data_IF_405329566184
#
_entry.id   IF_405329566184
#
_cell.length_a   1.000
_cell.length_b   1.000
_cell.length_c   1.000
_cell.angle_alpha   90.00
_cell.angle_beta   90.00
_cell.angle_gamma   90.00
#
_symmetry.space_group_name_H-M   'P 1'
#
loop_
_entity.id
_entity.type
_entity.pdbx_description
1 polymer ?
#
# COMPACT_ATOMS: atom_id res chain seq x y z
N UNK A 1 -39.20 34.59 -2.44
CA UNK A 1 -39.67 33.36 -2.80
C UNK A 1 -39.14 32.78 -4.01
N UNK A 2 -38.59 31.57 -3.98
CA UNK A 2 -38.22 30.66 -4.98
C UNK A 2 -39.58 30.17 -6.31
N UNK A 3 -39.58 30.91 -7.02
CA UNK A 3 -40.07 30.28 -8.77
C UNK A 3 -39.35 29.26 -9.28
N UNK A 4 -40.37 27.67 -9.79
CA UNK A 4 -40.48 26.93 -10.07
C UNK A 4 -40.51 26.88 -11.88
N UNK A 5 -39.76 27.05 -12.45
CA UNK A 5 -40.06 27.49 -13.47
C UNK A 5 -41.01 26.17 -14.31
N UNK A 6 -41.68 26.08 -15.54
CA UNK A 6 -42.08 24.73 -16.05
C UNK A 6 -40.93 23.66 -16.61
N UNK A 7 -39.80 24.18 -17.08
CA UNK A 7 -38.59 23.30 -17.03
C UNK A 7 -37.89 23.18 -15.67
N UNK A 8 -38.24 23.14 -14.17
CA UNK A 8 -37.77 22.92 -13.40
C UNK A 8 -36.58 23.70 -13.06
N UNK A 9 -36.16 24.75 -13.56
CA UNK A 9 -35.10 25.40 -12.72
C UNK A 9 -35.97 26.57 -11.56
N UNK A 10 -35.21 26.20 -10.36
CA UNK A 10 -35.36 27.25 -9.46
C UNK A 10 -34.58 28.19 -9.82
N UNK A 11 -35.45 29.32 -10.16
CA UNK A 11 -34.92 30.91 -10.33
C UNK A 11 -35.41 31.31 -8.22
N UNK A 12 -33.76 31.82 -7.59
CA UNK A 12 -33.77 32.87 -6.48
C UNK A 12 -33.53 34.29 -6.96
N UNK A 13 -34.64 35.12 -6.25
CA UNK A 13 -33.70 36.22 -6.39
C UNK A 13 -34.56 36.70 -4.72
N UNK A 14 -33.09 36.70 -3.74
CA UNK A 14 -33.44 37.62 -2.63
C UNK A 14 -31.74 38.00 -1.99
N UNK A 15 -31.92 38.69 -1.03
CA UNK A 15 -30.84 40.05 -0.88
C UNK A 15 -29.97 39.14 -0.01
N UNK A 16 -29.28 37.91 0.76
CA UNK A 16 -28.44 37.16 1.52
C UNK A 16 -28.05 36.09 0.48
N UNK A 17 -26.90 35.78 0.98
CA UNK A 17 -25.86 34.54 0.51
C UNK A 17 -26.53 33.60 1.62
N UNK A 18 -27.04 33.42 2.62
CA UNK A 18 -27.49 32.31 3.46
C UNK A 18 -28.74 31.85 3.08
N UNK A 19 -29.78 32.61 2.38
CA UNK A 19 -30.88 32.76 1.69
C UNK A 19 -30.83 31.43 0.82
N UNK A 20 -29.84 31.41 -0.28
CA UNK A 20 -29.64 30.97 -1.29
C UNK A 20 -28.80 29.60 -0.92
N UNK A 21 -27.74 29.50 0.27
CA UNK A 21 -27.94 28.26 0.57
C UNK A 21 -29.07 27.54 1.40
N UNK A 22 -29.51 27.98 2.42
CA UNK A 22 -30.52 27.49 2.50
C UNK A 22 -31.68 26.61 1.21
N UNK A 23 -32.17 27.12 0.42
CA UNK A 23 -32.63 27.19 -0.62
C UNK A 23 -32.06 25.88 -1.67
N UNK A 24 -30.31 26.01 -1.63
CA UNK A 24 -29.28 24.70 -2.26
C UNK A 24 -29.69 23.47 -1.70
N UNK A 25 -29.56 23.72 -0.32
CA UNK A 25 -29.63 22.70 0.96
C UNK A 25 -31.35 21.76 0.56
N UNK A 26 -32.41 22.73 0.60
CA UNK A 26 -33.29 22.34 0.72
C UNK A 26 -33.82 21.48 -0.79
N UNK A 27 -32.93 21.91 -2.15
CA UNK A 27 -33.18 21.23 -2.98
C UNK A 27 -32.46 20.10 -3.32
N UNK A 28 -31.21 19.77 -2.80
CA UNK A 28 -30.51 18.54 -2.20
C UNK A 28 -31.31 17.42 -1.48
N UNK A 29 -32.04 18.08 -0.73
CA UNK A 29 -32.54 16.84 0.46
C UNK A 29 -33.86 16.20 -0.52
N UNK A 30 -34.77 17.10 -1.36
CA UNK A 30 -35.28 16.35 -2.15
C UNK A 30 -34.89 15.69 -3.15
N UNK A 31 -33.81 15.61 -3.32
CA UNK A 31 -33.48 14.47 -4.20
C UNK A 31 -33.81 14.53 -5.57
N UNK A 32 -34.02 16.03 -6.31
CA UNK A 32 -33.89 16.54 -7.55
C UNK A 32 -32.30 16.92 -7.82
N UNK A 33 -31.92 15.72 -8.87
CA UNK A 33 -30.19 15.37 -9.43
C UNK A 33 -30.56 16.70 -10.39
N UNK A 34 -28.88 16.99 -10.27
CA UNK A 34 -28.70 17.67 -11.35
C UNK A 34 -29.18 18.80 -11.92
N UNK A 35 -28.92 19.87 -12.09
CA UNK A 35 -28.97 21.28 -13.25
C UNK A 35 -28.28 22.30 -12.65
N UNK A 36 -27.84 22.94 -13.60
CA UNK A 36 -26.83 24.30 -12.99
C UNK A 36 -27.41 25.67 -12.73
N UNK A 37 -27.55 25.78 -11.37
CA UNK A 37 -27.37 26.77 -11.51
C UNK A 37 -27.07 28.34 -12.27
N UNK A 38 -27.97 28.84 -12.74
CA UNK A 38 -27.57 30.20 -13.29
C UNK A 38 -28.00 31.13 -12.93
N UNK A 39 -27.06 32.02 -13.03
CA UNK A 39 -27.45 33.50 -12.32
C UNK A 39 -27.48 34.66 -13.59
N UNK A 40 -28.68 34.97 -13.23
CA UNK A 40 -28.42 36.30 -14.29
C UNK A 40 -28.12 37.79 -13.77
N UNK A 41 -27.08 38.32 -14.02
CA UNK A 41 -26.72 39.64 -13.54
C UNK A 41 -27.65 40.96 -14.00
N UNK A 42 -28.37 41.51 -13.76
CA UNK A 42 -28.92 42.22 -14.44
C UNK A 42 -28.13 43.75 -14.21
N UNK A 43 -27.19 43.79 -14.79
CA UNK A 43 -26.06 44.94 -14.69
C UNK A 43 -25.05 45.26 -13.56
N UNK A 44 -24.18 45.63 -14.75
CA UNK A 44 -22.88 45.29 -13.79
C UNK A 44 -21.54 44.92 -14.67
N UNK A 45 -20.42 44.90 -15.46
CA UNK A 45 -19.63 44.70 -15.57
C UNK A 45 -18.55 44.54 -14.46
N UNK A 46 -18.58 43.56 -13.72
CA UNK A 46 -17.11 43.58 -12.55
C UNK A 46 -16.72 42.37 -12.91
N UNK A 47 -14.98 42.85 -13.02
CA UNK A 47 -14.73 41.09 -12.77
C UNK A 47 -15.06 40.44 -11.75
N UNK A 48 -15.19 39.13 -11.42
CA UNK A 48 -15.32 38.05 -10.34
C UNK A 48 -14.17 37.76 -9.43
N UNK A 49 -13.99 39.23 -8.91
CA UNK A 49 -13.15 39.51 -7.15
C UNK A 49 -13.94 39.43 -6.05
N UNK A 50 -15.45 39.34 -6.30
CA UNK A 50 -16.62 39.09 -5.63
C UNK A 50 -16.65 37.72 -4.76
N UNK A 51 -17.27 37.22 -3.36
CA UNK A 51 -17.46 35.95 -2.78
C UNK A 51 -17.65 34.93 -3.51
N UNK A 52 -18.78 35.44 -4.63
CA UNK A 52 -19.23 34.37 -5.80
C UNK A 52 -17.92 33.52 -6.51
N UNK A 53 -17.49 33.98 -6.79
CA UNK A 53 -15.88 33.69 -7.46
C UNK A 53 -15.22 32.88 -6.47
N UNK A 54 -15.21 32.80 -5.15
CA UNK A 54 -14.34 31.83 -4.12
C UNK A 54 -15.24 30.54 -4.32
N UNK A 55 -16.86 30.78 -4.68
CA UNK A 55 -17.48 29.63 -4.40
C UNK A 55 -17.31 28.47 -5.54
N UNK A 56 -17.48 29.31 -6.79
CA UNK A 56 -17.14 28.53 -8.02
C UNK A 56 -15.99 27.48 -7.96
N UNK A 57 -14.49 27.98 -7.45
CA UNK A 57 -13.52 27.75 -7.02
C UNK A 57 -13.60 26.65 -6.36
N UNK A 58 -14.36 26.97 -4.94
CA UNK A 58 -14.59 25.81 -3.99
C UNK A 58 -14.87 24.64 -4.51
N UNK A 59 -16.05 25.08 -5.49
CA UNK A 59 -16.97 23.74 -6.12
C UNK A 59 -16.31 23.03 -6.84
N UNK A 60 -15.45 23.69 -8.06
CA UNK A 60 -14.39 23.18 -8.65
C UNK A 60 -13.38 22.10 -8.12
N UNK A 61 -12.85 22.60 -7.39
CA UNK A 61 -12.01 21.88 -6.05
C UNK A 61 -12.48 20.74 -5.50
N UNK A 62 -13.77 20.91 -4.66
CA UNK A 62 -14.72 19.81 -4.33
C UNK A 62 -15.29 18.68 -5.38
N UNK A 63 -15.04 19.13 -6.30
CA UNK A 63 -15.38 17.61 -7.54
C UNK A 63 -14.38 17.20 -7.93
N UNK A 64 -12.93 18.15 -8.10
CA UNK A 64 -11.63 17.40 -8.44
C UNK A 64 -11.43 16.76 -7.12
N UNK A 65 -11.91 16.98 -5.77
CA UNK A 65 -11.64 16.23 -4.71
C UNK A 65 -12.45 14.99 -4.26
N UNK A 66 -13.71 14.96 -5.10
CA UNK A 66 -14.45 14.28 -5.41
C UNK A 66 -14.18 13.00 -6.44
N UNK A 67 -13.54 13.44 -7.52
CA UNK A 67 -13.33 12.73 -8.64
C UNK A 67 -11.71 11.88 -8.01
N UNK A 68 -11.08 12.55 -7.31
CA UNK A 68 -9.59 12.26 -6.67
C UNK A 68 -9.95 11.29 -5.87
N UNK A 69 -10.85 11.41 -4.85
CA UNK A 69 -11.67 10.16 -3.37
C UNK A 69 -12.19 9.04 -4.34
N UNK A 70 -12.62 8.94 -5.05
CA UNK A 70 -13.62 8.12 -5.96
C UNK A 70 -12.47 7.11 -7.09
N UNK A 71 -11.20 7.80 -7.47
CA UNK A 71 -10.10 7.11 -7.99
C UNK A 71 -9.18 6.65 -7.07
N UNK A 72 -9.39 7.07 -5.78
CA UNK A 72 -8.36 6.25 -4.98
C UNK A 72 -9.42 5.27 -3.95
N UNK A 73 -10.95 5.32 -4.00
CA UNK A 73 -11.46 4.51 -3.55
C UNK A 73 -11.13 2.49 -4.03
N UNK A 74 -10.68 2.14 -5.20
CA UNK A 74 -9.94 0.73 -4.90
C UNK A 74 -8.82 0.89 -3.72
N UNK A 75 -7.98 1.91 -3.89
CA UNK A 75 -6.49 2.43 -2.81
C UNK A 75 -7.01 2.25 -1.56
N UNK A 76 -8.62 3.08 -0.99
CA UNK A 76 -9.22 3.04 0.23
C UNK A 76 -9.51 1.52 0.50
N UNK A 77 -9.99 0.93 0.03
CA UNK A 77 -10.76 -0.73 -0.08
C UNK A 77 -9.68 -1.53 0.00
N UNK A 78 -8.32 -1.11 -0.17
CA UNK A 78 -7.14 -1.51 -0.42
C UNK A 78 -6.55 -1.42 1.03
N UNK A 79 -6.16 -0.13 1.72
CA UNK A 79 -6.10 0.26 2.73
C UNK A 79 -6.97 -0.28 3.89
N UNK A 80 -8.30 -0.12 3.98
CA UNK A 80 -9.13 -1.23 5.07
C UNK A 80 -9.07 -2.57 4.70
N UNK A 81 -8.86 -2.87 4.01
CA UNK A 81 -8.68 -4.55 3.83
C UNK A 81 -6.87 -4.83 4.44
N UNK A 82 -6.33 -3.89 4.53
CA UNK A 82 -5.14 -3.53 5.43
C UNK A 82 -5.54 -4.29 7.16
N UNK A 83 -6.61 -4.06 7.23
CA UNK A 83 -7.11 -4.39 8.60
C UNK A 83 -7.35 -5.66 8.77
N UNK A 84 -6.01 -7.09 8.71
CA UNK A 84 -6.07 -8.12 8.17
C UNK A 84 -6.52 -8.58 9.57
N UNK A 85 -7.71 -9.60 9.20
CA UNK A 85 -8.22 -10.54 10.36
C UNK A 85 -8.83 -10.24 11.72
N UNK A 86 -10.57 -9.80 11.54
CA UNK A 86 -11.23 -11.45 11.21
C UNK A 86 -12.61 -10.34 11.47
N UNK A 87 -13.59 -10.91 11.08
CA UNK A 87 -14.87 -10.50 11.10
C UNK A 87 -16.02 -10.16 12.31
N UNK A 88 -15.37 -10.88 13.36
CA UNK A 88 -15.55 -10.14 14.63
C UNK A 88 -14.39 -10.38 15.74
N UNK A 89 -13.96 -9.12 16.39
CA UNK A 89 -12.88 -9.15 17.17
C UNK A 89 -13.76 -9.22 18.67
N UNK A 90 -13.57 -10.14 19.86
CA UNK A 90 -14.45 -10.56 20.79
C UNK A 90 -13.89 -9.37 21.56
N UNK A 91 -14.30 -8.42 22.28
CA UNK A 91 -13.95 -6.74 23.53
C UNK A 91 -13.02 -7.94 24.52
N UNK A 92 -12.84 -9.16 24.71
CA UNK A 92 -11.35 -9.40 25.57
C UNK A 92 -10.35 -9.51 25.09
N UNK A 93 -9.65 -8.92 26.15
CA UNK A 93 -7.65 -9.10 25.47
C UNK A 93 -7.55 -10.79 25.71
N UNK A 94 -7.18 -10.97 24.38
CA UNK A 94 -6.58 -12.62 24.02
C UNK A 94 -5.59 -12.81 25.23
N UNK A 95 -6.04 -13.84 25.76
CA UNK A 95 -5.31 -15.05 27.08
C UNK A 95 -3.79 -14.87 26.53
N UNK A 96 -2.92 -14.67 27.45
CA UNK A 96 -1.36 -14.75 26.59
C UNK A 96 -1.06 -15.88 26.13
N UNK A 97 -1.40 -17.17 27.39
CA UNK A 97 -1.19 -18.67 26.96
C UNK A 97 -2.04 -18.91 25.50
N UNK A 98 -0.99 -19.72 24.69
CA UNK A 98 -1.99 -20.19 23.32
C UNK A 98 -2.89 -21.35 23.81
N UNK A 99 -4.12 -21.42 22.87
CA UNK A 99 -5.51 -22.19 23.20
C UNK A 99 -4.52 -23.80 23.03
N UNK A 100 -4.83 -24.68 23.63
CA UNK A 100 -4.49 -26.18 23.41
C UNK A 100 -4.61 -26.97 21.50
N UNK A 101 -5.40 -25.94 21.13
CA UNK A 101 -5.65 -26.41 19.57
C UNK A 101 -4.02 -25.71 19.17
N UNK A 102 -3.88 -24.83 19.02
CA UNK A 102 -2.67 -24.16 18.61
C UNK A 102 -1.36 -25.00 19.08
N UNK A 103 -1.29 -25.28 20.25
CA UNK A 103 -0.27 -26.27 20.64
C UNK A 103 -0.26 -27.37 19.98
N UNK A 104 -1.27 -27.98 19.80
CA UNK A 104 -1.37 -29.67 19.34
C UNK A 104 -1.25 -29.57 17.71
N UNK A 105 -1.62 -28.44 17.05
CA UNK A 105 -1.17 -28.73 15.73
C UNK A 105 0.02 -27.50 15.42
N UNK A 106 0.29 -27.04 16.00
CA UNK A 106 1.95 -26.30 15.84
C UNK A 106 3.06 -27.76 16.12
N UNK A 107 3.04 -28.27 17.04
CA UNK A 107 3.65 -29.19 17.35
C UNK A 107 3.90 -30.54 16.11
N UNK A 108 2.23 -30.85 15.88
CA UNK A 108 2.02 -31.64 14.92
C UNK A 108 2.73 -31.29 13.52
N UNK A 109 2.89 -30.36 13.18
CA UNK A 109 3.63 -29.72 12.15
C UNK A 109 5.15 -29.76 11.78
N UNK A 110 5.67 -29.26 13.48
CA UNK A 110 7.06 -28.99 13.86
C UNK A 110 8.14 -30.23 14.11
N UNK A 111 9.10 -30.05 14.07
CA UNK A 111 10.31 -30.78 14.33
C UNK A 111 10.75 -31.47 16.09
N UNK A 112 9.95 -30.51 16.80
CA UNK A 112 10.33 -30.16 18.04
C UNK A 112 9.13 -30.95 18.86
N UNK A 113 9.74 -31.81 19.90
CA UNK A 113 8.66 -31.96 21.23
C UNK A 113 8.02 -31.32 21.61
N UNK A 114 8.42 -29.94 22.07
CA UNK A 114 8.05 -28.67 23.02
C UNK A 114 7.55 -27.57 22.27
N UNK A 115 6.62 -26.96 22.53
CA UNK A 115 6.09 -26.10 22.11
C UNK A 115 7.12 -24.49 21.79
N UNK A 116 8.04 -24.55 23.00
CA UNK A 116 8.59 -22.96 22.91
C UNK A 116 9.65 -23.45 22.42
N UNK A 117 10.53 -24.44 21.76
CA UNK A 117 10.93 -24.85 20.27
C UNK A 117 10.49 -24.98 19.10
N UNK A 118 9.09 -25.95 19.45
CA UNK A 118 8.69 -25.48 17.96
C UNK A 118 7.90 -24.47 17.45
N UNK A 119 7.92 -23.46 18.04
CA UNK A 119 7.06 -21.75 17.79
C UNK A 119 8.03 -21.51 16.87
N UNK A 120 9.43 -21.53 17.11
CA UNK A 120 10.90 -20.69 16.66
C UNK A 120 11.41 -21.35 15.60
N UNK A 121 10.93 -22.45 14.84
CA UNK A 121 11.22 -23.57 13.64
C UNK A 121 11.12 -22.24 12.61
N UNK A 122 9.98 -21.50 12.86
CA UNK A 122 8.68 -20.78 11.65
C UNK A 122 9.71 -19.72 10.86
N UNK A 123 9.62 -19.48 9.90
CA UNK A 123 10.26 -18.02 8.94
C UNK A 123 8.56 -18.05 8.26
N UNK A 124 8.86 -16.50 8.20
CA UNK A 124 7.37 -16.03 6.92
C UNK A 124 8.47 -15.35 5.58
N UNK A 125 8.06 -15.57 5.17
CA UNK A 125 8.87 -15.35 3.63
C UNK A 125 8.33 -14.08 2.89
N UNK A 126 6.89 -13.61 3.33
CA UNK A 126 6.39 -12.49 2.42
C UNK A 126 5.02 -13.51 1.84
N UNK A 127 4.55 -14.56 1.68
CA UNK A 127 4.34 -15.09 1.19
C UNK A 127 2.19 -15.25 1.55
N UNK A 128 1.93 -14.41 0.49
CA UNK A 128 0.22 -13.92 1.27
C UNK A 128 -0.82 -14.72 0.29
N UNK A 129 -2.23 -15.36 0.49
CA UNK A 129 -2.80 -15.48 -0.30
C UNK A 129 -4.21 -15.44 -0.36
N UNK A 130 -4.20 -14.80 -0.90
CA UNK A 130 -6.36 -13.81 -0.53
C UNK A 130 -7.33 -14.86 -0.87
N UNK A 131 -7.99 -14.38 -0.26
CA UNK A 131 -9.60 -15.57 -0.94
C UNK A 131 -10.09 -15.46 -2.03
N UNK A 132 -10.39 -16.69 -3.09
CA UNK A 132 -10.04 -16.55 -4.13
C UNK A 132 -9.02 -16.80 -4.93
N UNK A 133 -7.87 -16.73 -4.56
CA UNK A 133 -6.41 -17.34 -5.08
C UNK A 133 -6.41 -18.92 -5.16
N UNK A 134 -5.68 -19.44 -5.72
CA UNK A 134 -5.37 -20.83 -5.37
C UNK A 134 -4.45 -21.18 -4.60
N UNK A 135 -4.35 -22.08 -3.65
CA UNK A 135 -4.21 -22.72 -2.71
C UNK A 135 -4.74 -22.30 -1.15
N UNK A 136 -5.50 -20.91 -1.14
CA UNK A 136 -6.41 -20.92 -0.45
C UNK A 136 -7.28 -21.75 0.47
N UNK A 137 -6.82 -21.19 2.29
CA UNK A 137 -7.58 -22.26 2.93
C UNK A 137 -8.40 -21.38 3.60
N UNK A 138 -9.56 -21.80 4.33
CA UNK A 138 -10.43 -21.02 4.74
C UNK A 138 -10.49 -20.69 5.82
N UNK A 139 -10.07 -21.40 6.58
CA UNK A 139 -9.48 -21.82 8.05
C UNK A 139 -8.07 -21.72 8.44
N UNK A 140 -7.88 -21.22 9.59
CA UNK A 140 -6.35 -21.07 9.87
C UNK A 140 -6.04 -22.49 10.54
N UNK A 141 -4.76 -23.02 9.98
CA UNK A 141 -4.46 -24.26 10.06
C UNK A 141 -3.69 -24.56 11.37
N UNK A 142 -3.19 -23.21 12.69
CA UNK A 142 -2.97 -23.55 13.59
C UNK A 142 -4.04 -23.25 14.63
N UNK A 143 -5.20 -22.11 14.36
CA UNK A 143 -6.31 -22.07 15.47
C UNK A 143 -7.49 -23.01 15.15
N UNK A 144 -7.56 -23.19 13.87
CA UNK A 144 -8.95 -24.04 12.96
C UNK A 144 -9.80 -23.19 13.11
N UNK A 145 -10.95 -23.41 12.80
CA UNK A 145 -11.88 -23.06 12.27
C UNK A 145 -12.73 -21.80 12.92
N UNK A 146 -12.24 -21.46 13.59
CA UNK A 146 -12.54 -20.54 14.93
C UNK A 146 -12.77 -19.20 13.92
N UNK A 147 -12.02 -18.91 13.19
CA UNK A 147 -12.58 -17.46 12.19
C UNK A 147 -11.86 -17.68 11.06
N UNK A 148 -13.20 -17.22 10.23
CA UNK A 148 -13.05 -17.11 8.40
C UNK A 148 -11.87 -16.28 8.11
N UNK A 149 -10.92 -16.33 7.74
CA UNK A 149 -9.56 -15.81 7.32
C UNK A 149 -10.13 -15.39 5.87
N UNK A 150 -9.52 -14.35 5.22
CA UNK A 150 -10.28 -13.37 4.31
C UNK A 150 -8.23 -13.38 3.67
N UNK A 151 -7.39 -13.68 4.42
CA UNK A 151 -6.15 -13.84 3.64
C UNK A 151 -5.03 -14.74 4.58
N UNK A 152 -4.05 -15.97 4.00
CA UNK A 152 -3.64 -16.59 4.34
C UNK A 152 -1.94 -16.42 4.48
N UNK A 153 -1.61 -16.19 5.42
CA UNK A 153 -0.02 -16.32 5.43
C UNK A 153 0.85 -17.88 5.73
N UNK A 154 1.91 -17.57 4.71
CA UNK A 154 2.22 -18.94 4.64
C UNK A 154 3.72 -18.83 4.74
N UNK A 155 3.39 -19.59 6.39
CA UNK A 155 4.84 -19.90 7.11
C UNK A 155 5.53 -20.87 6.49
N UNK A 156 6.66 -21.05 6.73
CA UNK A 156 7.54 -22.09 6.30
C UNK A 156 8.42 -22.90 7.65
N UNK A 157 8.65 -24.46 8.03
CA UNK A 157 8.96 -24.21 8.48
C UNK A 157 10.83 -24.43 8.58
N UNK A 158 11.89 -24.52 9.21
CA UNK A 158 13.17 -24.71 8.37
C UNK A 158 13.64 -25.19 9.05
N UNK A 159 13.17 -26.39 9.46
CA UNK A 159 13.79 -27.41 10.01
C UNK A 159 13.38 -28.70 9.21
N UNK A 160 12.05 -28.97 8.69
CA UNK A 160 11.72 -29.52 8.06
C UNK A 160 10.84 -29.96 7.08
N UNK A 161 10.63 -28.11 5.98
CA UNK A 161 10.17 -27.86 5.15
C UNK A 161 8.69 -28.15 5.10
N UNK A 162 8.14 -28.42 6.24
CA UNK A 162 6.62 -27.89 6.16
C UNK A 162 6.10 -26.40 6.39
N UNK A 163 4.84 -26.42 5.63
CA UNK A 163 4.34 -25.49 5.85
C UNK A 163 3.24 -25.36 6.05
N UNK A 164 2.40 -24.12 6.81
CA UNK A 164 1.07 -23.62 7.65
C UNK A 164 0.40 -22.47 6.96
N UNK A 165 -0.79 -22.78 6.50
CA UNK A 165 -2.06 -21.17 6.09
C UNK A 165 -2.44 -20.77 7.18
N UNK A 166 -1.75 -19.43 7.69
CA UNK A 166 -2.58 -19.52 9.14
C UNK A 166 -2.80 -17.68 8.75
N UNK A 167 -3.58 -17.21 9.91
CA UNK A 167 -4.25 -16.07 10.20
C UNK A 167 -3.02 -14.83 10.90
N UNK A 168 -3.09 -13.50 10.28
CA UNK A 168 -1.92 -12.99 10.86
C UNK A 168 -1.86 -12.62 12.20
N UNK A 169 -2.95 -12.86 12.70
CA UNK A 169 -3.39 -13.01 14.39
C UNK A 169 -2.53 -14.38 15.22
N UNK A 170 -2.41 -15.37 14.63
CA UNK A 170 -1.34 -16.83 15.01
C UNK A 170 -0.41 -16.26 14.45
N UNK A 171 0.51 -15.44 14.11
CA UNK A 171 1.79 -15.58 13.11
C UNK A 171 2.08 -14.42 14.95
N UNK A 172 1.10 -13.19 15.05
CA UNK A 172 2.43 -12.28 15.74
C UNK A 172 2.06 -12.73 17.11
N UNK A 173 0.79 -13.33 17.53
CA UNK A 173 0.77 -14.09 18.76
C UNK A 173 1.49 -15.12 19.34
N UNK A 174 1.45 -16.21 18.79
CA UNK A 174 1.93 -17.55 18.87
C UNK A 174 3.61 -17.74 18.35
N UNK A 175 3.85 -17.28 17.62
CA UNK A 175 5.45 -17.60 16.65
C UNK A 175 6.67 -16.79 17.30
N UNK A 176 7.33 -17.17 17.36
CA UNK A 176 8.82 -16.48 17.10
C UNK A 176 9.44 -16.66 16.04
N UNK A 177 9.51 -15.88 15.00
CA UNK A 177 9.92 -15.74 13.94
C UNK A 177 11.52 -15.82 13.70
N UNK A 178 11.78 -16.75 12.76
CA UNK A 178 13.15 -16.72 13.02
C UNK A 178 14.07 -15.77 12.21
N UNK A 179 14.97 -15.46 13.33
CA UNK A 179 16.02 -14.10 13.09
C UNK A 179 15.06 -13.13 14.27
N UNK A 180 14.57 -13.20 15.02
CA UNK A 180 13.43 -12.39 16.11
C UNK A 180 14.13 -13.06 17.17
N UNK A 181 14.39 -12.71 18.37
CA UNK A 181 14.48 -12.91 19.59
C UNK A 181 13.81 -12.85 20.60
N UNK A 182 12.54 -12.55 20.49
CA UNK A 182 11.47 -12.14 21.11
C UNK A 182 10.02 -12.31 20.24
N UNK A 183 8.88 -12.36 21.12
CA UNK A 183 7.77 -12.43 20.29
C UNK A 183 7.12 -11.05 19.56
N UNK A 184 7.07 -9.64 20.73
CA UNK A 184 7.12 -8.41 19.65
C UNK A 184 7.85 -8.27 18.46
N UNK A 185 9.30 -8.61 18.83
CA UNK A 185 10.45 -8.40 17.21
C UNK A 185 9.88 -9.68 16.32
N UNK A 186 9.31 -10.06 16.75
CA UNK A 186 8.66 -11.38 15.56
C UNK A 186 7.64 -10.69 14.97
N UNK A 187 6.81 -10.21 15.91
CA UNK A 187 5.30 -9.15 14.87
C UNK A 187 6.01 -8.24 14.04
N UNK A 188 7.51 -7.64 14.45
CA UNK A 188 7.37 -6.32 13.64
C UNK A 188 8.30 -7.26 12.75
N UNK A 189 8.82 -7.96 12.79
CA UNK A 189 9.64 -8.51 11.24
C UNK A 189 8.66 -9.06 10.67
N UNK A 190 7.48 -9.74 11.14
CA UNK A 190 6.19 -10.34 10.44
C UNK A 190 5.56 -8.92 9.45
N UNK A 191 5.36 -8.23 10.39
CA UNK A 191 4.50 -6.64 9.67
C UNK A 191 5.20 -5.78 8.75
N UNK A 192 7.04 -5.54 8.91
CA UNK A 192 7.76 -5.41 8.11
C UNK A 192 7.91 -6.27 6.62
N UNK A 193 8.12 -7.63 6.91
CA UNK A 193 7.65 -8.19 5.55
C UNK A 193 6.66 -8.69 4.16
N UNK A 194 5.49 -8.15 5.79
CA UNK A 194 4.20 -7.86 4.88
C UNK A 194 3.73 -6.97 3.67
N UNK A 195 4.66 -5.88 4.87
CA UNK A 195 4.88 -4.35 4.12
C UNK A 195 5.09 -4.68 2.09
N UNK A 196 6.37 -5.41 2.95
CA UNK A 196 7.18 -5.94 1.31
C UNK A 196 6.73 -6.52 0.47
N UNK A 197 6.36 -7.32 1.06
CA UNK A 197 5.36 -8.34 -0.22
C UNK A 197 4.14 -7.59 -1.07
N UNK A 198 3.43 -6.96 -0.17
CA UNK A 198 2.24 -6.20 -0.53
C UNK A 198 2.99 -5.56 -1.79
N UNK A 199 4.06 -4.60 -1.09
CA UNK A 199 4.85 -3.89 -1.95
C UNK A 199 4.72 -4.25 -3.48
N UNK A 200 5.74 -5.26 -3.06
CA UNK A 200 5.82 -6.35 -4.74
C UNK A 200 5.13 -6.50 -4.99
N UNK A 201 3.81 -7.18 -5.27
CA UNK A 201 2.39 -7.13 -5.55
C UNK A 201 2.02 -5.96 -6.34
N UNK A 202 2.00 -4.95 -5.58
CA UNK A 202 1.35 -3.65 -5.71
C UNK A 202 2.09 -3.43 -6.90
N UNK A 203 3.33 -3.49 -7.15
CA UNK A 203 4.41 -2.81 -7.69
C UNK A 203 5.12 -3.68 -9.44
N UNK A 204 4.28 -4.94 -9.29
CA UNK A 204 4.80 -6.25 -10.13
C UNK A 204 4.79 -6.20 -11.40
N UNK A 205 4.07 -5.12 -12.39
CA UNK A 205 4.04 -4.67 -13.65
C UNK A 205 5.16 -3.63 -13.97
N UNK A 206 5.90 -3.02 -12.69
CA UNK A 206 6.70 -2.37 -13.13
C UNK A 206 8.24 -2.89 -12.76
N UNK A 207 7.91 -3.69 -12.02
CA UNK A 207 9.45 -4.64 -11.37
C UNK A 207 9.71 -5.96 -13.11
N UNK A 208 8.37 -6.43 -13.38
CA UNK A 208 8.48 -6.85 -14.46
C UNK A 208 9.07 -6.23 -15.95
N UNK A 209 8.82 -4.76 -16.37
CA UNK A 209 9.20 -3.76 -17.14
C UNK A 209 11.17 -3.97 -16.54
N UNK A 210 11.55 -3.98 -15.74
CA UNK A 210 12.74 -4.02 -15.27
C UNK A 210 13.41 -5.62 -16.29
N UNK A 211 12.86 -6.26 -16.42
CA UNK A 211 13.23 -7.49 -17.06
C UNK A 211 13.33 -7.46 -18.67
N UNK A 212 12.81 -6.43 -19.44
CA UNK A 212 12.72 -6.13 -20.78
C UNK A 212 14.04 -5.68 -21.24
N UNK A 213 14.34 -5.91 -22.56
CA UNK A 213 15.50 -5.36 -22.90
C UNK A 213 15.53 -3.88 -23.38
N UNK A 214 14.77 -3.44 -23.20
CA UNK A 214 14.70 -1.88 -22.75
C UNK A 214 13.72 -1.30 -21.68
N UNK A 215 14.44 -0.92 -20.88
CA UNK A 215 13.38 -0.81 -19.78
C UNK A 215 13.09 1.08 -20.04
N UNK A 216 11.52 1.07 -19.43
CA UNK A 216 10.68 1.70 -19.85
C UNK A 216 11.04 2.79 -18.61
N UNK A 217 11.57 3.88 -18.87
CA UNK A 217 12.21 5.33 -17.98
C UNK A 217 11.13 5.26 -16.55
N UNK A 218 9.98 5.38 -16.86
CA UNK A 218 8.66 5.49 -16.28
C UNK A 218 8.45 4.48 -15.11
N UNK A 219 8.92 3.45 -15.03
CA UNK A 219 8.90 2.06 -14.56
C UNK A 219 10.44 2.27 -13.23
N UNK A 220 11.06 2.22 -14.30
CA UNK A 220 12.48 2.99 -12.57
C UNK A 220 11.87 3.98 -11.86
N UNK A 221 11.49 5.59 -12.77
CA UNK A 221 11.48 6.73 -12.12
C UNK A 221 9.75 6.22 -10.87
N UNK A 222 9.30 5.66 -11.47
CA UNK A 222 7.79 5.07 -10.49
C UNK A 222 8.37 4.16 -9.54
N UNK A 223 9.25 2.97 -9.72
CA UNK A 223 9.81 2.09 -8.53
C UNK A 223 10.25 2.93 -7.28
N UNK A 224 11.14 3.72 -7.95
CA UNK A 224 12.26 4.46 -7.24
C UNK A 224 10.86 5.79 -6.18
N UNK A 225 10.51 6.30 -6.74
CA UNK A 225 9.09 7.15 -5.84
C UNK A 225 8.24 6.24 -5.34
N UNK A 226 7.96 5.49 -5.44
CA UNK A 226 7.15 4.44 -4.43
C UNK A 226 7.97 3.85 -3.27
N UNK A 227 9.36 3.07 -3.83
CA UNK A 227 9.92 2.95 -2.74
C UNK A 227 10.44 4.01 -1.53
N UNK A 228 10.23 5.16 -1.92
CA UNK A 228 10.93 5.96 -0.88
C UNK A 228 9.79 6.40 -0.23
N UNK A 229 8.79 6.22 -0.67
CA UNK A 229 6.87 6.71 -0.15
C UNK A 229 7.11 5.96 0.88
N UNK A 230 7.33 4.42 0.76
CA UNK A 230 6.76 3.16 1.43
C UNK A 230 7.88 3.00 2.88
N UNK A 231 8.95 3.05 2.20
CA UNK A 231 10.04 2.61 3.28
C UNK A 231 11.25 4.18 3.38
N UNK A 232 10.88 5.02 3.79
CA UNK A 232 11.55 6.19 3.92
C UNK A 232 12.37 6.21 5.04
N UNK A 233 13.70 7.06 5.38
CA UNK A 233 14.86 6.78 5.97
C UNK A 233 14.31 6.58 7.34
N UNK A 234 14.76 6.02 8.15
CA UNK A 234 15.93 5.28 8.42
C UNK A 234 15.60 3.70 7.89
N UNK A 235 14.15 3.15 7.20
CA UNK A 235 13.98 2.18 6.93
C UNK A 235 14.38 1.46 5.61
N UNK A 236 15.78 1.58 4.77
CA UNK A 236 16.23 1.57 4.00
C UNK A 236 15.84 -0.41 3.41
N UNK A 237 15.42 -0.36 2.36
CA UNK A 237 15.36 -1.44 1.91
C UNK A 237 17.02 -2.38 1.77
N UNK A 238 16.86 -3.47 2.85
CA UNK A 238 17.92 -4.29 2.31
C UNK A 238 17.81 -4.98 1.17
N UNK A 239 18.96 -5.71 0.86
CA UNK A 239 19.31 -7.01 -0.03
C UNK A 239 18.13 -8.38 0.36
N UNK A 240 17.85 -8.76 1.56
CA UNK A 240 17.09 -9.91 1.98
C UNK A 240 15.36 -9.13 1.14
N UNK A 241 15.17 -7.72 2.07
CA UNK A 241 14.02 -6.69 1.87
C UNK A 241 13.75 -7.02 0.55
N UNK A 242 14.88 -6.62 -0.83
CA UNK A 242 14.15 -6.88 -2.00
C UNK A 242 14.38 -8.29 -2.36
N UNK A 243 14.61 -9.23 -1.79
CA UNK A 243 14.49 -10.71 -2.37
C UNK A 243 12.74 -11.00 -1.81
N UNK A 244 12.35 -10.24 -0.45
CA UNK A 244 10.66 -10.63 -0.32
C UNK A 244 10.03 -9.94 -1.53
N UNK A 245 10.24 -8.76 -1.77
CA UNK A 245 9.64 -7.82 -2.53
C UNK A 245 9.79 -8.52 -4.12
N UNK A 246 10.14 -9.23 -4.72
CA UNK A 246 11.01 -9.47 -5.99
C UNK A 246 10.15 -11.09 -6.29
N UNK A 247 10.02 -11.75 -5.05
CA UNK A 247 9.49 -13.40 -4.81
C UNK A 247 7.75 -13.41 -5.22
N UNK A 248 7.26 -11.76 -3.83
CA UNK A 248 5.97 -11.59 -4.03
C UNK A 248 5.40 -11.02 -5.83
N UNK A 249 6.50 -10.01 -6.36
CA UNK A 249 5.90 -9.64 -7.52
C UNK A 249 6.12 -10.60 -8.12
N UNK A 250 6.86 -11.81 -8.16
CA UNK A 250 6.95 -12.98 -9.38
C UNK A 250 7.94 -12.46 -10.45
N UNK A 251 8.75 -12.17 -10.27
CA UNK A 251 9.97 -11.50 -10.67
C UNK A 251 11.13 -12.74 -11.41
N UNK A 252 11.32 -12.03 -12.90
CA UNK A 252 12.35 -12.93 -13.46
C UNK A 252 13.81 -13.01 -13.05
N UNK A 253 14.61 -13.37 -13.40
CA UNK A 253 16.20 -13.54 -12.75
C UNK A 253 16.47 -12.18 -13.49
N UNK A 254 16.47 -11.58 -14.64
CA UNK A 254 17.06 -10.23 -15.09
C UNK A 254 16.22 -9.24 -14.51
N UNK A 255 15.01 -9.45 -13.98
CA UNK A 255 14.40 -8.06 -13.17
C UNK A 255 14.45 -8.01 -11.59
N UNK A 256 14.84 -9.10 -11.11
CA UNK A 256 16.08 -9.48 -10.10
C UNK A 256 17.05 -8.73 -9.93
N UNK A 257 17.71 -8.81 -11.00
CA UNK A 257 19.27 -8.68 -10.92
C UNK A 257 18.87 -7.03 -11.52
N UNK A 258 18.30 -6.14 -11.92
CA UNK A 258 18.12 -5.12 -12.06
C UNK A 258 17.19 -4.30 -11.09
N UNK A 259 16.31 -5.32 -10.37
CA UNK A 259 15.82 -4.42 -8.90
C UNK A 259 17.31 -4.26 -7.59
N UNK A 260 17.32 -5.83 -7.27
CA UNK A 260 18.17 -5.72 -6.58
C UNK A 260 19.79 -4.89 -6.76
N UNK A 261 19.86 -4.46 -8.05
CA UNK A 261 21.11 -3.38 -8.44
C UNK A 261 20.51 -1.88 -8.11
N UNK A 262 19.31 -2.27 -8.02
CA UNK A 262 18.73 -0.24 -8.10
C UNK A 262 18.32 -0.21 -6.58
N UNK A 263 18.21 -1.22 -5.71
CA UNK A 263 18.34 -0.98 -3.86
C UNK A 263 19.56 -0.62 -3.57
N UNK A 264 20.50 -1.48 -3.84
CA UNK A 264 21.61 -1.42 -3.44
C UNK A 264 22.64 -0.46 -3.84
N UNK A 265 22.53 -0.03 -5.15
CA UNK A 265 22.96 1.18 -5.48
C UNK A 265 24.39 0.76 -6.61
N UNK A 266 24.42 -0.65 -6.96
CA UNK A 266 25.07 -1.18 -7.91
C UNK A 266 25.40 -0.53 -9.01
N UNK A 267 25.99 0.33 -8.88
CA UNK A 267 26.53 1.06 -10.23
C UNK A 267 26.90 0.52 -11.85
N UNK A 268 27.43 -0.72 -11.22
CA UNK A 268 27.72 -1.38 -12.83
C UNK A 268 27.24 -1.99 -12.92
N UNK A 269 25.94 -2.51 -13.14
CA UNK A 269 24.86 -3.09 -13.15
C UNK A 269 23.75 -2.12 -14.05
N UNK A 270 23.67 -1.30 -13.29
CA UNK A 270 22.81 -0.02 -13.99
C UNK A 270 23.81 0.74 -14.92
N UNK A 271 25.01 1.08 -15.53
CA UNK A 271 25.53 1.07 -16.22
C UNK A 271 25.32 1.01 -17.57
N UNK A 272 24.94 -0.62 -17.63
CA UNK A 272 24.74 -1.50 -18.58
C UNK A 272 23.67 -1.21 -19.06
N UNK A 273 22.69 -0.82 -18.40
CA UNK A 273 20.95 -0.64 -18.52
C UNK A 273 20.66 0.21 -20.10
N UNK A 274 19.83 -0.51 -20.92
CA UNK A 274 19.30 0.11 -22.02
C UNK A 274 18.04 0.72 -21.13
N UNK A 275 17.91 2.17 -21.36
CA UNK A 275 17.06 2.86 -20.42
C UNK A 275 16.01 3.55 -21.92
N UNK A 276 14.57 2.96 -22.64
CA UNK A 276 13.79 3.87 -23.29
C UNK A 276 13.36 4.98 -22.79
N UNK A 277 13.91 6.06 -23.32
CA UNK A 277 13.68 7.66 -22.87
C UNK A 277 12.19 7.87 -22.98
N UNK A 278 11.44 8.44 -22.41
CA UNK A 278 10.36 9.18 -22.86
C UNK A 278 10.83 10.25 -23.68
N UNK A 279 10.08 10.14 -24.49
CA UNK A 279 10.40 12.06 -25.78
C UNK A 279 9.33 12.84 -25.02
N UNK A 280 9.93 13.93 -23.99
CA UNK A 280 9.11 14.64 -22.83
C UNK A 280 10.25 15.23 -22.15
N UNK A 281 10.64 16.97 -22.57
CA UNK A 281 12.17 17.33 -22.57
C UNK A 281 12.32 17.80 -20.55
N UNK A 282 13.49 17.58 -20.24
CA UNK A 282 14.31 18.10 -19.26
C UNK A 282 14.05 18.00 -17.85
N UNK A 283 12.94 18.26 -17.36
CA UNK A 283 12.30 17.86 -15.77
C UNK A 283 12.78 16.63 -15.03
N UNK A 284 12.59 15.60 -15.96
CA UNK A 284 13.23 14.59 -15.41
C UNK A 284 14.91 14.13 -14.81
N UNK A 285 15.52 14.47 -15.86
CA UNK A 285 16.94 14.35 -15.88
C UNK A 285 17.50 15.13 -14.61
N UNK A 286 17.09 16.21 -13.71
CA UNK A 286 17.25 16.11 -12.56
C UNK A 286 16.65 15.41 -11.58
N UNK A 287 15.92 14.72 -11.86
CA UNK A 287 15.34 13.93 -11.14
C UNK A 287 15.95 12.39 -10.89
N UNK A 288 16.13 11.70 -12.56
CA UNK A 288 17.36 10.46 -12.40
C UNK A 288 18.54 11.18 -11.61
N UNK A 289 19.33 12.16 -12.16
CA UNK A 289 20.70 12.46 -12.07
C UNK A 289 20.25 13.02 -10.19
N UNK A 290 19.14 13.39 -9.43
CA UNK A 290 19.32 13.29 -8.13
C UNK A 290 18.95 12.14 -7.43
N UNK A 291 18.02 10.99 -7.79
CA UNK A 291 18.20 9.50 -7.47
C UNK A 291 19.44 9.04 -7.54
N UNK A 292 20.29 8.68 -9.15
CA UNK A 292 21.52 8.47 -8.45
C UNK A 292 22.87 8.59 -7.86
N UNK A 293 22.46 10.43 -7.56
CA UNK A 293 23.32 10.67 -6.67
C UNK A 293 22.72 10.61 -5.34
N UNK A 294 21.71 10.33 -4.74
CA UNK A 294 21.29 10.08 -3.59
C UNK A 294 21.58 8.35 -3.04
N UNK A 295 21.65 8.06 -4.20
CA UNK A 295 22.32 6.72 -4.48
C UNK A 295 23.93 6.59 -3.90
N UNK A 296 24.64 7.73 -4.22
CA UNK A 296 25.83 7.68 -3.98
C UNK A 296 26.31 8.33 -3.06
N UNK A 297 25.30 8.72 -1.78
CA UNK A 297 25.74 9.42 -1.07
C UNK A 297 25.38 7.86 0.10
N UNK A 298 24.83 6.90 0.09
CA UNK A 298 24.82 5.58 0.61
C UNK A 298 26.98 5.61 1.40
N UNK A 299 26.67 5.21 2.75
CA UNK A 299 27.79 5.67 3.53
C UNK A 299 28.83 4.22 3.04
N UNK A 300 28.42 3.39 2.30
CA UNK A 300 29.32 2.76 1.17
C UNK A 300 30.57 3.62 0.61
N UNK A 301 30.46 4.56 0.58
CA UNK A 301 31.17 5.50 -0.50
C UNK A 301 32.58 6.14 0.39
N UNK A 302 31.99 6.45 2.07
CA UNK A 302 32.74 6.73 3.49
C UNK A 302 33.54 5.78 3.53
N UNK A 303 34.82 5.60 2.48
CA UNK A 303 35.83 4.61 2.90
C UNK A 303 36.35 4.97 4.17
N UNK A 304 36.27 4.41 5.43
CA UNK A 304 37.50 4.64 6.33
C UNK A 304 38.59 4.32 6.50
N UNK A 305 39.05 4.59 5.34
CA UNK A 305 40.78 4.63 4.67
C UNK A 305 41.40 5.92 5.60
N UNK A 306 41.56 6.03 6.34
CA UNK A 306 42.22 7.41 6.73
C UNK A 306 41.80 7.30 8.62
N UNK A 307 42.72 6.50 8.85
CA UNK A 307 44.10 6.63 10.33
C UNK A 307 44.30 5.61 10.65
N UNK A 308 45.83 6.06 10.64
CA UNK A 308 47.41 6.00 10.74
C UNK A 308 46.55 5.68 12.46
#
# INVERSE_FOLDING_TARGET
>A
MPVVTADHRVLYSGPSTEDAFLVYNLARELGAYRRKLEYSPDGGTDTPTGTCGKIIVQLEAAEKRKAVAEALRPFRIQAERLHLNSRKWWDDEPSPEPPKVVVKNLLAASSAEDFETARREWEYRGEVIYEGESGFAPECELCGPKELMRTNYVIHNVVNGNRLRVGSVCVKRFLVLVGAASPAESADVFDRRTKLALFGRTQADRIADLGKEKIPEKSIVGLLGALEKAFPFPDRVTEEDAGIILRAAGAGVRASEVFTALVTGNSTVLRGLKVQKMLGKEDKRRRIAAAFSTLSWSSAYRNPAGNF
#
